data_IF_760847199436
#
_entry.id   IF_760847199436
#
_cell.length_a   1.000
_cell.length_b   1.000
_cell.length_c   1.000
_cell.angle_alpha   90.00
_cell.angle_beta   90.00
_cell.angle_gamma   90.00
#
_symmetry.space_group_name_H-M   'P 1'
#
loop_
_entity.id
_entity.type
_entity.pdbx_description
1 polymer ?
#
# COMPACT_ATOMS: atom_id res chain seq x y z
N UNK A 1 -12.53 7.34 11.30
CA UNK A 1 -11.84 8.80 10.84
C UNK A 1 -11.98 9.39 12.42
N UNK A 2 -11.05 10.32 12.60
CA UNK A 2 -11.49 11.31 14.06
C UNK A 2 -11.05 12.54 13.18
N UNK A 3 -11.95 13.81 13.49
CA UNK A 3 -11.68 14.91 13.73
C UNK A 3 -11.39 15.85 14.80
N UNK A 4 -9.80 16.41 14.68
CA UNK A 4 -9.98 16.75 16.31
C UNK A 4 -10.15 18.39 15.70
N UNK A 5 -10.58 19.27 15.21
CA UNK A 5 -10.42 20.48 14.60
C UNK A 5 -9.26 21.27 14.09
N UNK A 6 -7.98 20.26 14.53
CA UNK A 6 -7.00 20.77 13.94
C UNK A 6 -6.39 20.44 13.05
N UNK A 7 -6.72 18.52 13.33
CA UNK A 7 -5.79 17.47 12.22
C UNK A 7 -6.93 16.41 12.20
N UNK A 8 -6.99 16.01 11.50
CA UNK A 8 -7.76 14.21 10.78
C UNK A 8 -6.88 13.30 10.78
N UNK A 9 -7.71 12.37 11.75
CA UNK A 9 -7.11 10.77 11.97
C UNK A 9 -7.89 9.93 11.12
N UNK A 10 -7.18 9.23 10.21
CA UNK A 10 -8.00 8.07 9.71
C UNK A 10 -7.34 7.11 10.46
N UNK A 11 -7.67 6.08 11.04
CA UNK A 11 -7.33 5.01 11.57
C UNK A 11 -7.29 3.82 10.68
N UNK A 12 -6.39 3.12 10.67
CA UNK A 12 -6.33 1.80 10.24
C UNK A 12 -6.05 0.68 11.14
N UNK A 13 -7.29 -0.53 10.37
CA UNK A 13 -7.40 -1.49 10.86
C UNK A 13 -6.37 -2.70 11.27
N UNK A 14 -6.72 -3.77 11.76
CA UNK A 14 -5.68 -5.52 11.39
C UNK A 14 -6.60 -6.07 10.35
N UNK A 15 -5.84 -7.19 10.48
CA UNK A 15 -6.35 -8.27 9.57
C UNK A 15 -6.00 -9.67 10.82
N UNK A 16 -6.97 -10.36 10.87
CA UNK A 16 -6.05 -11.25 12.24
C UNK A 16 -5.68 -12.45 10.88
N UNK A 17 -4.23 -12.77 11.65
CA UNK A 17 -3.78 -14.18 11.35
C UNK A 17 -4.77 -15.21 11.36
N UNK A 18 -5.81 -15.41 10.17
CA UNK A 18 -7.04 -16.20 10.17
C UNK A 18 -5.85 -17.64 10.62
N UNK A 19 -6.21 -18.75 11.64
CA UNK A 19 -5.35 -19.71 12.33
C UNK A 19 -5.38 -20.44 11.04
N UNK A 20 -4.26 -20.73 10.08
CA UNK A 20 -3.86 -21.45 9.02
C UNK A 20 -5.00 -22.86 8.77
N UNK A 21 -5.65 -22.67 8.23
CA UNK A 21 -6.55 -24.42 8.18
C UNK A 21 -5.08 -25.32 8.68
N UNK A 22 -5.84 -26.22 9.76
CA UNK A 22 -4.80 -27.36 9.90
C UNK A 22 -3.83 -28.49 9.27
N UNK A 23 -4.07 -27.90 7.77
CA UNK A 23 -3.32 -29.04 6.85
C UNK A 23 -2.91 -28.30 5.68
N UNK A 24 -2.31 -27.08 5.86
CA UNK A 24 -1.11 -26.95 5.05
C UNK A 24 0.62 -27.25 5.74
N UNK A 25 0.39 -28.31 4.99
CA UNK A 25 2.33 -28.77 5.46
C UNK A 25 2.93 -28.09 4.29
N UNK A 26 3.44 -27.44 4.39
CA UNK A 26 4.87 -26.92 3.40
C UNK A 26 5.94 -26.30 4.76
N UNK A 27 6.98 -27.08 4.79
CA UNK A 27 7.89 -27.21 5.12
C UNK A 27 8.89 -25.41 4.49
N UNK A 28 10.41 -24.59 5.34
CA UNK A 28 10.99 -23.67 5.01
C UNK A 28 10.69 -22.37 4.84
N UNK A 29 10.95 -21.64 5.76
CA UNK A 29 11.60 -20.62 6.00
C UNK A 29 10.96 -19.17 4.85
N UNK A 30 10.16 -19.04 4.42
CA UNK A 30 9.48 -18.44 3.48
C UNK A 30 8.47 -17.25 4.06
N UNK A 31 8.89 -15.73 4.03
CA UNK A 31 8.24 -14.69 4.68
C UNK A 31 7.01 -14.62 4.95
N UNK A 32 6.36 -14.16 5.69
CA UNK A 32 4.85 -14.16 6.67
C UNK A 32 4.03 -13.21 5.91
N UNK A 33 4.70 -12.60 4.54
CA UNK A 33 3.51 -11.78 3.67
C UNK A 33 2.64 -12.96 3.83
N UNK A 34 1.78 -12.57 4.29
CA UNK A 34 -0.32 -13.10 3.99
C UNK A 34 -0.08 -13.22 2.62
N UNK A 35 -0.44 -14.00 2.27
CA UNK A 35 -0.62 -14.27 0.63
C UNK A 35 -1.08 -13.16 0.10
N UNK A 36 -1.47 -12.13 -0.65
CA UNK A 36 -1.51 -10.84 -1.10
C UNK A 36 -2.68 -11.83 -2.33
N UNK A 37 -2.40 -12.43 -2.77
CA UNK A 37 -2.64 -12.77 -4.08
C UNK A 37 -4.19 -13.22 -4.51
N UNK A 38 -5.32 -12.59 -4.16
CA UNK A 38 -6.57 -12.43 -4.27
C UNK A 38 -7.38 -11.31 -4.59
N UNK A 39 -8.73 -11.67 -5.37
CA UNK A 39 -9.14 -10.29 -5.32
C UNK A 39 -9.99 -9.55 -4.20
N UNK A 40 -9.79 -10.10 -2.66
CA UNK A 40 -9.73 -9.29 -1.58
C UNK A 40 -8.76 -8.36 -1.19
N UNK A 41 -8.00 -8.72 -1.87
CA UNK A 41 -6.86 -7.52 -1.45
C UNK A 41 -6.77 -6.47 -2.41
N UNK A 42 -7.68 -6.52 -3.66
CA UNK A 42 -7.24 -5.45 -4.91
C UNK A 42 -9.03 -4.79 -4.16
N UNK A 43 -9.64 -5.50 -3.80
CA UNK A 43 -10.99 -4.62 -2.81
C UNK A 43 -10.48 -3.87 -1.51
N UNK A 44 -9.50 -4.34 -0.73
CA UNK A 44 -9.43 -3.55 0.45
C UNK A 44 -7.99 -2.61 -0.02
N UNK A 45 -7.16 -2.13 -1.15
CA UNK A 45 -6.57 -1.53 -1.81
C UNK A 45 -7.32 -0.48 -2.02
N UNK A 46 -8.48 -0.56 -2.81
CA UNK A 46 -9.28 0.06 -3.59
C UNK A 46 -10.15 0.61 -1.88
N UNK A 47 -10.76 0.03 -1.49
CA UNK A 47 -11.32 0.63 -0.03
C UNK A 47 -10.29 1.62 1.19
N UNK A 48 -8.91 1.28 0.49
CA UNK A 48 -8.10 2.15 1.60
C UNK A 48 -7.94 3.46 0.52
N UNK A 49 -7.84 3.26 -0.45
CA UNK A 49 -7.73 4.54 -1.30
C UNK A 49 -9.26 5.26 -1.22
N UNK A 50 -9.98 4.85 -1.43
CA UNK A 50 -11.11 5.51 -1.59
C UNK A 50 -11.43 6.27 0.13
N UNK A 51 -11.34 5.64 1.15
CA UNK A 51 -11.28 6.23 2.68
C UNK A 51 -10.42 7.55 2.69
N UNK A 52 -8.97 7.29 2.44
CA UNK A 52 -8.10 8.35 2.12
C UNK A 52 -8.59 9.50 1.48
N UNK A 53 -9.14 9.17 0.03
CA UNK A 53 -9.51 10.57 -1.12
C UNK A 53 -10.72 10.74 -0.27
N UNK A 54 -11.69 10.40 0.58
CA UNK A 54 -12.20 11.00 1.63
C UNK A 54 -12.24 11.49 2.71
N UNK A 55 -11.18 11.38 3.28
CA UNK A 55 -10.77 12.32 4.40
C UNK A 55 -10.00 13.21 4.24
N UNK A 56 -9.55 12.97 2.77
CA UNK A 56 -8.63 14.71 2.40
C UNK A 56 -10.06 15.57 1.69
N UNK A 57 -10.68 14.97 0.95
CA UNK A 57 -12.15 15.40 0.37
C UNK A 57 -12.70 16.47 1.35
N UNK A 58 -13.06 15.61 2.74
CA UNK A 58 -13.36 16.07 4.04
C UNK A 58 -12.54 17.64 4.40
N UNK A 59 -11.61 16.99 4.73
CA UNK A 59 -10.59 18.30 5.12
C UNK A 59 -10.57 19.20 4.13
N UNK A 60 -10.43 19.41 2.76
CA UNK A 60 -10.47 20.56 2.03
C UNK A 60 -11.70 21.32 1.99
N UNK A 61 -13.05 20.44 2.61
CA UNK A 61 -14.74 21.31 2.15
C UNK A 61 -14.61 21.82 3.35
N UNK A 62 -14.11 21.29 4.15
CA UNK A 62 -14.02 22.06 5.81
C UNK A 62 -13.21 23.35 5.84
N UNK A 63 -12.24 23.20 6.10
CA UNK A 63 -11.12 23.96 5.46
C UNK A 63 -10.98 24.69 4.96
N UNK A 64 -10.79 24.71 3.37
CA UNK A 64 -10.43 25.33 2.19
C UNK A 64 -9.37 24.16 1.28
N UNK A 65 -9.15 25.32 0.76
CA UNK A 65 -8.33 24.81 -0.33
C UNK A 65 -7.30 25.54 0.03
N UNK A 66 -7.02 27.19 0.50
CA UNK A 66 -5.88 27.92 0.97
C UNK A 66 -5.42 27.68 2.11
N UNK A 67 -5.45 26.57 2.79
CA UNK A 67 -4.99 26.06 3.50
C UNK A 67 -2.83 26.30 3.60
N UNK A 68 -2.48 27.24 3.73
CA UNK A 68 -0.91 27.34 3.74
C UNK A 68 -0.58 26.13 3.88
N UNK A 69 -0.51 25.40 5.03
CA UNK A 69 -0.10 24.07 5.93
C UNK A 69 -0.56 22.86 5.45
N UNK A 70 -0.55 22.48 4.12
CA UNK A 70 -1.48 20.91 3.52
C UNK A 70 -2.03 20.31 4.69
N UNK A 71 -2.91 19.86 3.89
CA UNK A 71 -3.98 18.75 4.73
C UNK A 71 -3.14 18.49 5.44
N UNK A 72 -3.69 18.54 7.12
CA UNK A 72 -3.31 17.89 8.10
C UNK A 72 -3.88 16.35 8.79
N UNK A 73 -3.93 15.44 7.57
CA UNK A 73 -4.59 14.14 7.58
C UNK A 73 -3.87 13.12 7.51
N UNK A 74 -3.70 12.39 8.88
CA UNK A 74 -2.92 11.16 9.32
C UNK A 74 -3.24 9.94 9.51
N UNK A 75 -2.55 9.05 8.90
CA UNK A 75 -2.86 7.76 9.11
C UNK A 75 -2.64 7.53 10.68
N UNK A 76 -3.34 6.72 11.33
CA UNK A 76 -2.54 5.70 12.44
C UNK A 76 -3.30 3.96 12.19
N UNK A 77 -2.00 3.64 12.70
CA UNK A 77 -2.35 1.86 12.91
C UNK A 77 -2.91 1.23 14.05
N UNK A 78 -3.58 0.21 14.00
CA UNK A 78 -4.51 -0.38 15.19
C UNK A 78 -3.24 -1.08 16.17
N UNK A 79 -3.71 -0.85 17.21
CA UNK A 79 -2.41 -0.78 18.35
C UNK A 79 -0.93 -0.57 18.20
N UNK A 80 -0.86 0.53 17.54
CA UNK A 80 0.00 1.50 17.28
C UNK A 80 0.24 3.22 16.99
N UNK A 81 -1.00 3.03 18.20
CA UNK A 81 -1.51 4.63 17.91
C UNK A 81 -0.44 5.09 18.68
N UNK A 82 0.13 7.01 18.35
CA UNK A 82 0.94 7.66 19.05
C UNK A 82 -0.84 8.39 20.34
N UNK A 83 0.19 8.81 21.29
CA UNK A 83 -0.20 9.44 22.31
C UNK A 83 -1.43 10.50 22.10
N UNK A 84 -0.69 11.16 21.22
CA UNK A 84 -1.59 12.44 20.80
C UNK A 84 -3.00 11.98 20.14
N UNK A 85 -3.22 10.85 19.35
CA UNK A 85 -4.18 10.10 18.72
C UNK A 85 -4.83 9.99 19.92
N UNK A 86 -4.78 8.87 21.13
CA UNK A 86 -5.19 8.10 22.39
C UNK A 86 -5.87 9.19 23.57
N UNK A 87 -5.42 10.37 23.73
CA UNK A 87 -5.30 11.13 24.50
C UNK A 87 -7.00 11.93 24.35
N UNK A 88 -6.99 11.26 23.21
CA UNK A 88 -8.66 11.80 22.48
C UNK A 88 -9.71 11.14 22.99
N UNK A 89 -9.02 10.45 23.87
CA UNK A 89 -10.80 8.81 23.91
C UNK A 89 -10.42 9.33 25.64
N UNK A 90 -11.75 9.46 26.14
CA UNK A 90 -11.78 9.14 27.64
C UNK A 90 -11.07 7.98 28.42
N UNK A 91 -11.21 7.11 27.79
CA UNK A 91 -10.63 5.75 28.15
C UNK A 91 -9.94 4.97 26.45
N UNK A 92 -8.42 4.48 26.88
CA UNK A 92 -8.01 4.06 25.44
C UNK A 92 -7.80 2.26 26.56
N UNK A 93 -7.54 1.37 25.78
CA UNK A 93 -6.85 0.26 25.86
C UNK A 93 -6.40 -0.11 24.87
N UNK A 94 -4.62 -0.53 25.39
CA UNK A 94 -3.67 -0.88 24.98
C UNK A 94 -4.16 -2.48 23.97
N UNK A 95 -3.62 -2.61 23.09
CA UNK A 95 -3.99 -3.87 22.17
C UNK A 95 -2.80 -4.41 21.59
N UNK A 96 -2.04 -4.74 22.50
CA UNK A 96 -1.03 -5.82 22.13
C UNK A 96 -0.64 -6.72 21.42
N UNK A 97 -1.96 -7.40 21.16
CA UNK A 97 -1.72 -8.32 20.10
C UNK A 97 -2.52 -7.61 18.88
N UNK A 98 -2.99 -6.71 18.67
CA UNK A 98 -3.13 -5.84 17.45
C UNK A 98 -1.71 -5.35 17.30
N UNK A 99 -1.33 -4.85 17.74
CA UNK A 99 0.38 -4.50 17.62
C UNK A 99 1.51 -4.99 17.58
N UNK A 100 1.27 -6.28 17.68
CA UNK A 100 1.95 -7.43 17.08
C UNK A 100 1.67 -7.71 15.74
N UNK A 101 1.34 -7.59 15.61
CA UNK A 101 0.22 -7.82 13.82
C UNK A 101 0.61 -7.21 13.06
N UNK A 102 0.82 -5.56 13.04
CA UNK A 102 1.02 -4.45 12.46
C UNK A 102 2.50 -4.04 12.59
N UNK A 103 3.19 -4.80 13.86
CA UNK A 103 4.43 -4.86 13.53
C UNK A 103 5.60 -5.56 12.43
N UNK A 104 4.64 -6.70 12.50
CA UNK A 104 5.13 -7.92 11.61
C UNK A 104 5.02 -7.31 9.87
N UNK A 105 3.88 -6.51 10.31
CA UNK A 105 3.80 -5.79 9.03
C UNK A 105 4.52 -4.28 8.14
N UNK A 106 5.65 -4.24 9.51
CA UNK A 106 6.87 -3.27 9.29
C UNK A 106 6.29 -1.57 9.71
N UNK A 107 4.91 -1.78 10.56
CA UNK A 107 4.22 -0.75 10.70
C UNK A 107 5.11 -0.34 12.60
N UNK A 108 5.53 1.13 12.64
CA UNK A 108 6.13 1.52 14.37
C UNK A 108 5.10 1.79 15.23
N UNK A 109 5.44 1.57 16.50
CA UNK A 109 4.67 2.14 17.26
C UNK A 109 4.62 3.96 17.26
N UNK A 110 3.84 4.48 17.33
CA UNK A 110 3.53 6.19 17.18
C UNK A 110 3.61 6.66 16.11
N UNK A 111 3.67 5.46 15.11
CA UNK A 111 4.19 6.15 13.38
C UNK A 111 3.21 7.09 12.92
N UNK A 112 3.22 7.87 12.29
CA UNK A 112 2.07 9.10 11.51
C UNK A 112 2.31 9.39 10.46
N UNK A 113 1.63 8.71 9.31
CA UNK A 113 1.99 9.05 7.85
C UNK A 113 0.92 10.22 7.47
N UNK A 114 1.28 11.30 6.64
CA UNK A 114 0.52 11.95 6.13
C UNK A 114 -0.50 11.00 5.02
N UNK A 115 -2.01 11.18 5.01
CA UNK A 115 -2.69 10.76 4.10
C UNK A 115 -2.32 10.98 2.79
N UNK A 116 -2.17 12.43 2.91
CA UNK A 116 -1.67 12.66 1.00
C UNK A 116 -0.57 11.86 0.62
N UNK A 117 0.55 11.54 1.04
CA UNK A 117 1.83 10.91 0.94
C UNK A 117 1.47 9.23 0.51
N UNK A 118 0.53 9.06 1.64
CA UNK A 118 0.35 7.30 1.32
C UNK A 118 -0.50 7.05 0.28
N UNK A 119 -1.67 7.83 0.17
CA UNK A 119 -2.45 7.81 -1.20
C UNK A 119 -2.11 8.04 -2.14
N UNK A 120 -1.11 8.88 -2.30
CA UNK A 120 0.05 8.79 -3.86
C UNK A 120 1.25 8.28 -3.91
N UNK A 121 1.58 7.48 -2.71
CA UNK A 121 1.92 5.63 -3.09
C UNK A 121 1.35 4.67 -3.62
N UNK A 122 -0.13 5.10 -3.02
CA UNK A 122 -1.04 3.61 -3.22
C UNK A 122 -1.38 3.77 -4.78
N UNK A 123 -1.65 5.12 -5.28
CA UNK A 123 -2.16 5.11 -6.09
C UNK A 123 -1.16 5.51 -7.52
N UNK A 124 -0.16 4.87 -6.87
CA UNK A 124 1.16 5.27 -8.03
C UNK A 124 0.94 4.22 -8.98
N UNK A 125 1.06 4.75 -10.32
CA UNK A 125 0.62 4.08 -11.41
C UNK A 125 2.24 3.18 -12.19
N UNK A 126 2.91 4.35 -12.09
CA UNK A 126 4.27 3.67 -12.43
C UNK A 126 5.70 4.36 -11.68
N UNK A 127 6.65 3.55 -11.90
CA UNK A 127 8.02 3.36 -11.01
C UNK A 127 9.05 2.93 -11.86
N UNK A 128 10.45 3.36 -11.27
CA UNK A 128 11.48 3.44 -11.94
C UNK A 128 11.80 2.03 -12.11
N UNK A 129 12.52 1.76 -13.18
CA UNK A 129 12.73 0.29 -14.02
C UNK A 129 13.67 0.03 -12.89
N UNK A 130 14.35 0.57 -12.22
CA UNK A 130 15.52 -0.30 -11.63
C UNK A 130 14.75 -0.52 -9.88
N UNK A 131 13.86 -0.12 -9.71
CA UNK A 131 13.15 -0.64 -8.52
C UNK A 131 12.32 -1.78 -8.71
N UNK A 132 11.85 -2.00 -9.82
CA UNK A 132 10.95 -3.36 -10.26
C UNK A 132 11.78 -4.55 -10.60
N UNK A 133 13.35 -4.11 -10.98
CA UNK A 133 14.40 -4.77 -10.92
C UNK A 133 14.95 -5.52 -9.35
N UNK A 134 14.47 -4.83 -8.82
CA UNK A 134 14.73 -5.26 -7.71
C UNK A 134 13.95 -6.19 -6.72
N UNK A 135 14.38 -6.69 -5.73
CA UNK A 135 13.44 -7.35 -4.46
C UNK A 135 14.34 -6.94 -3.34
N UNK A 136 13.27 -6.52 -2.13
CA UNK A 136 11.67 -6.84 -2.42
C UNK A 136 10.59 -5.94 -3.58
N UNK A 137 9.62 -6.01 -3.89
CA UNK A 137 8.79 -5.19 -4.59
C UNK A 137 8.24 -3.70 -4.12
N UNK A 138 8.09 -2.86 -4.30
CA UNK A 138 7.03 -2.21 -3.49
C UNK A 138 5.41 -2.67 -3.53
N UNK A 139 4.73 -2.34 -2.35
CA UNK A 139 3.30 -2.92 -2.06
C UNK A 139 2.63 -2.39 -3.16
N UNK A 140 1.53 -3.11 -3.28
CA UNK A 140 0.76 -3.40 -4.63
C UNK A 140 1.24 -3.30 -5.78
N UNK A 141 2.82 -3.41 -6.32
CA UNK A 141 3.30 -4.05 -7.24
C UNK A 141 2.88 -5.78 -8.23
N UNK A 142 2.48 -6.00 -8.78
CA UNK A 142 1.41 -7.33 -9.52
C UNK A 142 3.11 -7.72 -9.87
N UNK A 143 3.85 -8.65 -9.03
CA UNK A 143 4.69 -9.48 -9.61
C UNK A 143 4.67 -10.00 -10.58
N UNK A 144 3.53 -10.58 -11.09
CA UNK A 144 3.18 -11.17 -12.48
C UNK A 144 2.99 -10.49 -13.65
N UNK A 145 2.77 -9.02 -13.85
CA UNK A 145 2.58 -8.14 -14.55
C UNK A 145 3.71 -6.74 -14.54
N UNK A 146 4.73 -6.77 -14.03
CA UNK A 146 5.51 -5.29 -13.59
C UNK A 146 5.56 -4.72 -15.21
N UNK A 147 5.45 -4.64 -16.12
CA UNK A 147 5.77 -4.13 -17.07
C UNK A 147 4.53 -3.16 -17.63
N UNK A 148 3.35 -3.14 -16.71
CA UNK A 148 2.30 -2.30 -16.62
C UNK A 148 2.90 -1.27 -15.83
N UNK A 149 3.65 -1.63 -14.65
CA UNK A 149 4.07 -0.44 -13.86
C UNK A 149 5.48 0.47 -14.58
N UNK A 150 5.67 -0.28 -15.58
CA UNK A 150 6.70 1.44 -16.42
C UNK A 150 5.97 2.18 -16.84
N UNK A 151 6.92 3.54 -17.28
CA UNK A 151 6.46 4.52 -17.71
C UNK A 151 6.98 4.64 -19.43
N UNK A 152 6.23 5.72 -20.14
CA UNK A 152 6.26 4.91 -22.12
C UNK A 152 7.82 4.40 -21.96
N UNK A 153 9.08 6.49 -21.68
CA UNK A 153 10.15 5.65 -21.82
C UNK A 153 11.09 4.87 -21.05
N UNK A 154 10.10 4.60 -20.23
CA UNK A 154 11.42 3.48 -19.06
C UNK A 154 10.92 2.05 -19.58
N UNK A 155 9.58 1.75 -20.46
CA UNK A 155 9.52 0.71 -21.45
C UNK A 155 10.15 0.38 -22.04
N UNK A 156 9.89 1.28 -22.93
CA UNK A 156 11.01 1.55 -24.39
C UNK A 156 12.47 1.22 -23.99
N UNK A 157 13.10 1.86 -22.96
CA UNK A 157 14.46 1.98 -22.63
C UNK A 157 14.63 0.49 -22.45
N UNK A 158 14.19 -0.71 -21.81
CA UNK A 158 14.39 -1.86 -21.00
C UNK A 158 13.66 -2.51 -22.37
N UNK A 159 12.69 -2.35 -23.01
CA UNK A 159 12.07 -4.03 -23.91
C UNK A 159 12.41 -3.46 -25.32
N UNK A 160 12.84 -2.00 -25.55
CA UNK A 160 13.49 -1.65 -27.30
C UNK A 160 11.94 -1.96 -27.76
N UNK A 161 11.00 -1.58 -27.39
CA UNK A 161 9.76 -1.48 -28.36
C UNK A 161 8.61 -0.66 -27.53
N UNK A 162 7.01 -0.49 -28.08
CA UNK A 162 6.79 0.35 -27.26
C UNK A 162 5.51 -0.44 -26.60
N UNK A 163 4.74 0.16 -25.59
CA UNK A 163 3.76 -0.99 -24.97
C UNK A 163 2.62 -1.38 -25.38
N UNK A 164 2.44 -1.01 -26.62
CA UNK A 164 1.08 -1.54 -27.65
C UNK A 164 1.59 -2.23 -28.42
N UNK A 165 2.53 -2.24 -28.85
CA UNK A 165 3.35 -3.43 -29.48
C UNK A 165 3.19 -4.83 -29.06
N UNK A 166 3.86 -4.38 -28.00
CA UNK A 166 4.54 -5.49 -26.79
C UNK A 166 3.19 -6.38 -26.53
N UNK A 167 2.23 -5.54 -26.34
CA UNK A 167 0.81 -6.15 -25.44
C UNK A 167 -0.24 -7.27 -26.83
N UNK A 168 0.46 -6.74 -27.97
CA UNK A 168 -0.22 -7.28 -29.37
C UNK A 168 0.86 -8.81 -29.76
N UNK A 169 1.85 -8.85 -29.10
CA UNK A 169 2.74 -10.03 -28.84
C UNK A 169 1.94 -11.42 -28.18
N UNK A 170 2.14 -12.73 -28.81
CA UNK A 170 1.53 -14.07 -28.04
C UNK A 170 2.47 -14.13 -26.65
N UNK A 171 1.65 -14.52 -25.64
CA UNK A 171 2.05 -15.01 -24.02
C UNK A 171 3.28 -15.40 -24.09
N UNK A 172 3.83 -16.00 -24.97
CA UNK A 172 4.84 -17.21 -24.94
C UNK A 172 6.05 -16.18 -25.18
N UNK A 173 6.37 -15.09 -25.97
CA UNK A 173 7.09 -14.38 -26.29
C UNK A 173 6.81 -12.98 -25.69
N UNK A 174 6.20 -12.65 -24.76
CA UNK A 174 6.19 -11.14 -23.70
C UNK A 174 6.57 -12.53 -22.32
N UNK A 175 6.76 -13.20 -22.31
CA UNK A 175 7.00 -14.07 -20.71
C UNK A 175 8.55 -14.51 -21.51
N UNK A 176 9.11 -14.25 -22.34
CA UNK A 176 11.03 -14.77 -23.13
C UNK A 176 11.03 -13.32 -22.72
N UNK A 177 10.41 -12.05 -23.44
CA UNK A 177 11.28 -10.84 -23.19
C UNK A 177 11.50 -10.47 -21.82
N UNK A 178 10.05 -10.35 -21.33
CA UNK A 178 10.07 -10.13 -19.40
C UNK A 178 11.64 -11.08 -19.04
N UNK A 179 11.27 -12.19 -18.79
CA UNK A 179 12.47 -12.53 -18.48
C UNK A 179 13.92 -12.52 -18.61
N UNK A 180 14.20 -11.97 -20.22
CA UNK A 180 15.41 -11.61 -20.40
C UNK A 180 15.55 -9.86 -19.84
N UNK A 181 15.15 -9.12 -19.38
CA UNK A 181 14.63 -7.50 -18.50
C UNK A 181 14.99 -8.29 -17.25
N UNK A 182 14.80 -9.29 -16.79
CA UNK A 182 14.47 -9.65 -15.03
C UNK A 182 13.01 -8.74 -14.80
N UNK A 183 11.84 -8.77 -15.52
CA UNK A 183 10.45 -8.54 -15.01
C UNK A 183 10.08 -9.96 -15.16
N UNK A 184 10.44 -10.62 -14.52
CA UNK A 184 9.67 -11.90 -14.50
C UNK A 184 9.72 -12.19 -13.18
#
# INVERSE_FOLDING_TARGET
MLDTGEELWLWQGWWPETATDDNAVTDAEQSVVADHRGSSWTRLQAERRAAMQTALDYWRRKFGDDDENDPRAYLVWAGLEPLRFTDRFPEWQDRDDIAEINMKHNHKPGETLAVEVELARLTRETYPAAQLLQRPLPDGVDPTRLELYLSPNSFKGLLDMDKDEFLQLPKWKRTKIKKSVGLF
#
